data_IF_926236596839
#
_entry.id   IF_926236596839
#
_cell.length_a   1.000
_cell.length_b   1.000
_cell.length_c   1.000
_cell.angle_alpha   90.00
_cell.angle_beta   90.00
_cell.angle_gamma   90.00
#
_symmetry.space_group_name_H-M   'P 1'
#
loop_
_entity.id
_entity.type
_entity.pdbx_description
1 polymer ?
#
# COMPACT_ATOMS: atom_id res chain seq x y z
N UNK A 1 -7.34 2.26 -28.82
CA UNK A 1 -7.60 1.93 -27.54
C UNK A 1 -6.69 2.15 -26.71
N UNK A 2 -6.27 2.57 -25.82
CA UNK A 2 -5.27 2.31 -24.97
C UNK A 2 -5.70 1.69 -23.63
N UNK A 3 -4.98 0.85 -23.23
CA UNK A 3 -5.11 -0.23 -22.27
C UNK A 3 -5.37 0.28 -21.01
N UNK A 4 -6.47 0.89 -20.27
CA UNK A 4 -6.43 1.23 -18.81
C UNK A 4 -5.15 0.56 -18.22
N UNK A 5 -4.18 1.56 -17.26
CA UNK A 5 -3.41 0.79 -16.31
C UNK A 5 -3.94 0.63 -14.98
N UNK A 6 -3.69 -0.25 -14.67
CA UNK A 6 -4.26 -0.99 -12.83
C UNK A 6 -3.21 -1.19 -12.48
N UNK A 7 -2.80 -0.10 -11.15
CA UNK A 7 -1.93 -0.79 -10.29
C UNK A 7 -2.12 -1.09 -8.73
N UNK A 8 -1.54 -2.30 -8.23
CA UNK A 8 -1.99 -2.59 -6.88
C UNK A 8 -0.85 -1.75 -5.92
N UNK A 9 -1.43 -0.97 -5.15
CA UNK A 9 -0.70 -0.15 -3.89
C UNK A 9 -0.96 -0.89 -2.89
N UNK A 10 0.42 -1.05 -1.92
CA UNK A 10 -0.10 -1.69 -1.07
C UNK A 10 0.26 -0.63 0.22
N UNK A 11 -0.80 -0.35 1.06
CA UNK A 11 0.32 0.46 2.66
C UNK A 11 -0.15 -0.35 3.65
N UNK A 12 1.26 -0.17 4.60
CA UNK A 12 1.37 -0.77 5.69
C UNK A 12 1.43 0.09 6.79
N UNK A 13 0.33 0.41 7.67
CA UNK A 13 0.17 1.46 8.50
C UNK A 13 0.32 0.71 10.02
N UNK A 14 0.09 1.49 11.15
CA UNK A 14 -0.11 1.41 12.55
C UNK A 14 -1.23 1.36 13.00
N UNK A 15 -1.88 0.15 13.43
CA UNK A 15 -3.42 0.43 13.94
C UNK A 15 -4.20 1.53 14.69
N UNK A 16 -2.85 2.03 15.29
CA UNK A 16 -2.97 3.61 16.15
C UNK A 16 -2.66 5.14 15.50
N UNK A 17 -2.20 4.60 14.17
CA UNK A 17 -1.70 5.75 12.92
C UNK A 17 -2.10 6.82 12.82
N UNK A 18 -2.31 8.09 12.47
CA UNK A 18 -2.91 9.04 11.82
C UNK A 18 -3.22 8.43 10.43
N UNK A 19 -2.46 7.82 9.56
CA UNK A 19 -2.78 7.37 8.06
C UNK A 19 -4.00 6.68 8.18
N UNK A 20 -4.38 6.12 9.07
CA UNK A 20 -5.42 5.10 9.36
C UNK A 20 -6.69 5.82 9.36
N UNK A 21 -6.99 7.51 9.93
CA UNK A 21 -8.00 8.10 10.46
C UNK A 21 -8.23 9.06 8.88
N UNK A 22 -7.20 8.99 8.05
CA UNK A 22 -7.07 9.42 6.96
C UNK A 22 -7.25 8.69 5.50
N UNK A 23 -7.85 7.63 5.95
CA UNK A 23 -7.52 6.41 4.78
C UNK A 23 -8.28 6.57 3.24
N UNK A 24 -9.50 7.33 3.69
CA UNK A 24 -10.25 7.59 2.13
C UNK A 24 -9.97 8.81 1.41
N UNK A 25 -9.16 9.78 1.97
CA UNK A 25 -8.84 10.99 1.72
C UNK A 25 -7.12 10.75 0.99
N UNK A 26 -6.64 10.02 1.94
CA UNK A 26 -4.93 9.52 1.25
C UNK A 26 -5.22 8.07 0.00
N UNK A 27 -6.32 7.65 -0.02
CA UNK A 27 -6.99 6.98 -1.01
C UNK A 27 -7.03 7.90 -2.50
N UNK A 28 -8.00 8.66 -2.09
CA UNK A 28 -8.02 9.60 -2.95
C UNK A 28 -6.96 10.52 -3.68
N UNK A 29 -6.20 10.99 -2.82
CA UNK A 29 -4.78 11.59 -3.01
C UNK A 29 -3.76 10.54 -3.81
N UNK A 30 -4.01 10.01 -3.42
CA UNK A 30 -2.90 8.54 -4.22
C UNK A 30 -3.39 8.34 -5.55
N UNK A 31 -5.03 8.14 -5.81
CA UNK A 31 -4.93 8.12 -6.78
C UNK A 31 -5.38 9.02 -8.03
N UNK A 32 -5.46 10.64 -8.00
CA UNK A 32 -5.00 11.45 -8.30
C UNK A 32 -3.67 11.94 -8.63
N UNK A 33 -2.31 10.91 -7.07
CA UNK A 33 -1.10 11.38 -8.35
C UNK A 33 -0.71 10.62 -9.20
N UNK A 34 -1.21 9.49 -9.04
CA UNK A 34 -1.29 8.54 -10.03
C UNK A 34 -1.65 8.28 -11.53
N UNK A 35 -2.31 9.50 -11.30
CA UNK A 35 -3.27 9.82 -12.96
C UNK A 35 -2.41 11.23 -13.53
N UNK A 36 -1.88 11.77 -12.55
CA UNK A 36 -0.87 13.43 -12.52
C UNK A 36 0.35 12.56 -13.50
N UNK A 37 1.15 11.53 -12.91
CA UNK A 37 2.18 10.62 -12.90
C UNK A 37 2.17 10.16 -14.46
N UNK A 38 0.94 9.23 -14.32
CA UNK A 38 1.11 7.61 -15.71
C UNK A 38 0.05 8.10 -16.17
N UNK A 39 -0.70 9.42 -16.42
CA UNK A 39 -2.05 9.38 -17.17
C UNK A 39 -3.55 9.51 -16.64
N UNK A 40 -4.16 10.01 -17.23
CA UNK A 40 -6.21 10.45 -16.47
C UNK A 40 -6.52 9.07 -16.64
N UNK A 41 -5.94 8.09 -17.58
CA UNK A 41 -6.81 6.55 -17.49
C UNK A 41 -6.07 5.53 -16.55
N UNK A 42 -5.06 6.28 -15.62
CA UNK A 42 -4.42 5.08 -14.71
C UNK A 42 -5.22 5.48 -13.59
N UNK A 43 -5.46 3.81 -12.96
CA UNK A 43 -6.55 3.37 -11.80
C UNK A 43 -5.42 2.76 -10.64
N UNK A 44 -5.96 2.74 -9.69
CA UNK A 44 -4.77 2.12 -8.81
C UNK A 44 -5.84 1.39 -7.51
N UNK A 45 -5.42 -0.03 -6.78
CA UNK A 45 -6.59 -0.27 -5.98
C UNK A 45 -5.66 -0.54 -4.76
N UNK A 46 -6.07 -0.14 -3.83
CA UNK A 46 -5.08 0.40 -2.72
C UNK A 46 -5.86 -1.66 -1.45
N UNK A 47 -4.71 -1.29 -0.68
CA UNK A 47 -4.52 -2.24 0.42
C UNK A 47 -4.35 -1.62 1.50
N UNK A 48 -4.62 -2.28 2.29
CA UNK A 48 -4.16 -1.70 3.94
C UNK A 48 -3.57 -2.31 4.87
N UNK A 49 -2.67 -3.03 5.29
CA UNK A 49 -2.11 -3.91 5.79
C UNK A 49 -2.18 -3.16 7.37
N UNK A 50 -2.95 -3.04 8.11
CA UNK A 50 -3.19 -2.63 9.99
C UNK A 50 -1.94 -3.32 10.37
N UNK A 51 -0.81 -3.14 11.00
CA UNK A 51 0.43 -3.61 11.65
C UNK A 51 -0.26 -2.86 13.18
N UNK A 52 -0.80 -4.41 13.84
CA UNK A 52 -0.57 -4.26 15.04
C UNK A 52 0.50 -3.51 15.77
N UNK A 53 0.07 -3.44 17.38
CA UNK A 53 1.05 -2.66 18.14
C UNK A 53 2.13 -3.25 18.37
N UNK A 54 3.19 -2.93 18.68
CA UNK A 54 4.43 -3.87 18.68
C UNK A 54 5.13 -4.54 17.65
N UNK A 55 4.30 -4.47 16.73
CA UNK A 55 4.83 -5.13 15.51
C UNK A 55 5.82 -4.72 14.57
N UNK A 56 6.15 -3.44 14.55
CA UNK A 56 7.11 -2.85 13.32
C UNK A 56 7.96 -1.99 13.96
N UNK A 57 9.49 -2.04 13.72
CA UNK A 57 10.46 -1.55 14.09
C UNK A 57 11.79 -0.78 13.08
N UNK A 58 11.83 0.18 13.58
CA UNK A 58 12.70 0.93 12.36
C UNK A 58 13.88 1.05 13.52
N UNK A 59 15.35 0.47 13.37
CA UNK A 59 16.59 0.60 13.50
C UNK A 59 16.68 -0.35 15.30
N UNK A 60 15.44 -0.89 15.16
CA UNK A 60 15.83 -1.73 16.82
C UNK A 60 14.87 -1.17 17.78
N UNK A 61 14.22 0.18 17.68
CA UNK A 61 12.85 0.49 18.16
C UNK A 61 11.67 0.35 17.61
N UNK A 62 10.53 0.35 18.58
CA UNK A 62 8.91 0.81 17.98
C UNK A 62 8.76 1.46 16.81
N UNK A 63 8.71 1.79 16.01
CA UNK A 63 8.11 2.42 15.12
C UNK A 63 6.31 2.82 14.70
N UNK A 64 6.07 3.94 14.15
CA UNK A 64 5.07 4.54 13.55
C UNK A 64 5.46 4.26 12.21
N UNK A 65 5.94 3.95 11.62
CA UNK A 65 6.25 4.72 10.11
C UNK A 65 5.07 3.98 9.22
N UNK A 66 5.04 4.38 8.24
CA UNK A 66 3.97 4.09 7.52
C UNK A 66 4.49 3.31 6.19
N UNK A 67 4.36 2.72 5.70
CA UNK A 67 5.13 1.89 4.53
C UNK A 67 3.94 1.99 3.24
N UNK A 68 4.64 2.44 1.84
CA UNK A 68 3.91 2.73 0.57
C UNK A 68 4.42 2.11 -0.75
N UNK A 69 4.15 0.90 -0.49
CA UNK A 69 4.60 0.09 -2.01
C UNK A 69 3.72 0.56 -3.28
N UNK A 70 4.69 1.16 -4.13
CA UNK A 70 4.00 1.81 -5.20
C UNK A 70 4.61 1.83 -6.41
N UNK A 71 3.79 0.74 -6.93
CA UNK A 71 4.47 -0.29 -8.41
C UNK A 71 4.13 1.01 -9.07
N UNK A 72 5.39 1.37 -10.67
CA UNK A 72 5.02 2.32 -10.97
C UNK A 72 5.87 1.58 -12.84
N UNK A 73 5.11 1.82 -14.07
CA UNK A 73 5.85 1.46 -14.96
C UNK A 73 7.14 0.80 -15.32
N UNK A 74 7.46 -0.17 -15.92
CA UNK A 74 8.87 -0.53 -15.80
C UNK A 74 9.84 0.06 -16.34
N UNK A 75 9.26 0.95 -17.67
CA UNK A 75 10.44 2.55 -17.95
C UNK A 75 10.11 3.58 -17.52
N UNK A 76 9.72 3.83 -16.19
CA UNK A 76 9.48 4.67 -15.60
C UNK A 76 11.04 5.17 -15.31
N UNK A 77 11.66 6.70 -15.76
CA UNK A 77 12.82 6.77 -15.40
C UNK A 77 13.15 7.23 -13.95
N UNK A 78 14.51 7.61 -12.98
CA UNK A 78 14.70 7.92 -11.80
C UNK A 78 13.91 9.33 -11.77
N UNK A 79 13.96 10.17 -12.47
CA UNK A 79 13.68 11.95 -12.55
C UNK A 79 12.16 11.47 -11.99
N UNK A 80 11.58 10.54 -13.26
CA UNK A 80 9.57 10.72 -12.61
C UNK A 80 9.26 9.89 -11.29
N UNK A 81 10.27 8.90 -11.17
CA UNK A 81 10.21 8.11 -9.82
C UNK A 81 10.05 9.23 -8.49
N UNK A 82 10.82 10.05 -8.64
CA UNK A 82 11.67 10.75 -7.35
C UNK A 82 10.65 11.92 -7.46
N UNK A 83 10.04 12.34 -8.52
CA UNK A 83 8.87 13.41 -8.21
C UNK A 83 7.68 12.64 -7.76
N UNK A 84 6.94 11.79 -8.24
CA UNK A 84 5.81 10.67 -7.91
C UNK A 84 6.23 10.78 -6.51
N UNK A 85 7.18 9.99 -5.99
CA UNK A 85 7.29 9.74 -4.65
C UNK A 85 7.39 10.91 -3.70
N UNK A 86 7.89 11.90 -3.92
CA UNK A 86 7.78 13.21 -3.21
C UNK A 86 6.23 13.71 -2.88
N UNK A 87 5.76 13.53 -4.29
CA UNK A 87 4.27 14.05 -4.09
C UNK A 87 3.30 13.01 -3.18
N UNK A 88 3.83 11.89 -2.90
CA UNK A 88 3.25 11.20 -1.73
C UNK A 88 3.80 11.32 -0.66
N UNK A 89 4.77 11.70 -0.77
CA UNK A 89 5.12 12.06 0.78
C UNK A 89 4.83 13.45 1.15
N UNK A 90 4.93 13.96 0.43
CA UNK A 90 4.40 15.65 0.58
C UNK A 90 2.75 15.78 1.01
N UNK A 91 2.10 14.94 0.27
CA UNK A 91 0.62 15.01 -0.05
C UNK A 91 0.38 14.23 2.17
N UNK A 92 1.16 13.07 1.86
CA UNK A 92 0.92 12.43 3.25
C UNK A 92 1.16 13.06 4.22
N UNK A 93 2.17 14.06 4.36
CA UNK A 93 2.31 14.94 5.53
C UNK A 93 1.10 15.89 5.74
N UNK A 94 1.01 16.63 4.37
CA UNK A 94 -0.30 17.57 4.77
C UNK A 94 -1.45 16.89 4.99
N UNK A 95 -1.86 15.55 4.75
CA UNK A 95 -2.84 14.94 5.78
C UNK A 95 -2.61 14.69 7.38
N UNK A 96 -1.90 13.67 7.63
CA UNK A 96 -1.40 13.23 9.20
C UNK A 96 -0.58 13.80 9.87
N UNK A 97 0.08 14.98 9.11
CA UNK A 97 1.17 15.90 10.01
C UNK A 97 2.07 15.04 10.69
N UNK A 98 2.44 13.71 9.75
CA UNK A 98 3.50 12.99 9.66
C UNK A 98 4.94 13.30 9.85
N UNK A 99 6.42 13.33 10.11
CA UNK A 99 7.52 13.53 10.25
C UNK A 99 7.90 13.05 8.35
N UNK A 100 8.55 13.54 7.76
CA UNK A 100 9.05 12.09 6.42
C UNK A 100 9.65 11.23 6.81
N UNK A 101 10.37 11.20 8.06
CA UNK A 101 11.24 10.05 8.14
C UNK A 101 10.23 8.68 9.02
N UNK A 102 8.64 9.24 9.41
CA UNK A 102 7.53 8.28 9.43
C UNK A 102 6.88 7.70 8.34
N UNK A 103 7.69 8.40 6.65
CA UNK A 103 6.93 7.40 5.56
C UNK A 103 7.75 6.70 4.88
N UNK A 104 8.01 5.60 4.52
CA UNK A 104 9.03 5.35 3.77
C UNK A 104 7.91 4.65 2.10
N UNK A 105 8.05 5.29 1.18
CA UNK A 105 7.53 5.52 -0.36
C UNK A 105 8.35 4.62 -1.14
N UNK A 106 7.82 3.45 -1.89
CA UNK A 106 9.15 2.81 -2.50
C UNK A 106 8.48 2.70 -3.97
N UNK A 107 8.92 3.41 -4.99
CA UNK A 107 8.39 3.59 -6.50
C UNK A 107 9.09 2.37 -7.06
N UNK A 108 8.79 0.93 -6.98
CA UNK A 108 8.93 -0.14 -8.28
C UNK A 108 8.57 -0.38 -9.07
N UNK A 109 9.35 -1.04 -10.17
CA UNK A 109 8.95 -2.07 -11.44
C UNK A 109 7.50 -2.54 -11.14
N UNK A 110 6.57 -2.41 -11.77
CA UNK A 110 5.39 -3.41 -11.97
C UNK A 110 5.33 -4.73 -12.03
N UNK A 111 6.39 -4.80 -12.82
CA UNK A 111 6.93 -6.59 -12.81
C UNK A 111 7.42 -7.18 -11.99
N UNK A 112 8.52 -6.28 -11.35
CA UNK A 112 9.28 -6.88 -9.83
C UNK A 112 7.99 -6.49 -9.06
N UNK A 113 7.17 -5.90 -8.72
CA UNK A 113 6.23 -5.73 -8.08
C UNK A 113 4.77 -6.96 -7.73
N UNK A 114 4.84 -7.55 -8.77
CA UNK A 114 4.10 -9.21 -9.11
C UNK A 114 4.98 -10.01 -8.56
N UNK A 115 6.25 -9.86 -8.81
CA UNK A 115 6.78 -10.94 -8.47
C UNK A 115 7.65 -10.70 -7.24
N UNK A 116 7.46 -9.94 -6.42
CA UNK A 116 7.10 -10.08 -5.15
C UNK A 116 6.25 -10.41 -4.41
N UNK A 117 4.68 -9.84 -4.82
CA UNK A 117 3.71 -10.48 -4.41
C UNK A 117 3.63 -11.88 -4.57
N UNK A 118 4.15 -12.69 -6.21
CA UNK A 118 3.77 -13.91 -6.38
C UNK A 118 4.88 -14.75 -5.26
N UNK A 119 6.00 -14.73 -4.99
CA UNK A 119 7.42 -14.87 -4.02
C UNK A 119 6.67 -15.11 -2.59
N UNK A 120 6.00 -13.41 -2.04
CA UNK A 120 4.93 -13.53 -1.00
C UNK A 120 4.10 -14.45 -0.56
N UNK A 121 3.20 -15.13 -1.48
CA UNK A 121 2.11 -15.93 -2.05
C UNK A 121 2.91 -17.30 -1.33
N UNK A 122 4.23 -17.47 -2.05
CA UNK A 122 4.92 -18.65 -1.96
C UNK A 122 5.49 -19.08 -0.80
N UNK A 123 5.11 -17.81 0.57
CA UNK A 123 5.60 -18.36 1.78
C UNK A 123 4.58 -19.13 2.62
N UNK A 124 3.55 -19.29 1.80
CA UNK A 124 2.44 -20.01 2.69
C UNK A 124 2.18 -21.22 2.23
N UNK A 125 2.20 -22.61 3.51
CA UNK A 125 1.64 -23.86 3.32
C UNK A 125 1.01 -24.11 1.77
N UNK A 126 1.32 -24.44 0.75
CA UNK A 126 0.26 -24.93 -0.43
C UNK A 126 -1.31 -25.28 -0.10
N UNK A 127 -1.45 -26.38 1.07
CA UNK A 127 -2.71 -26.76 1.28
C UNK A 127 -3.29 -25.67 2.50
N UNK A 128 -2.66 -25.27 2.89
CA UNK A 128 -3.82 -23.78 3.69
C UNK A 128 -3.56 -22.66 3.69
N UNK A 129 -2.80 -22.63 2.11
CA UNK A 129 -2.79 -21.00 1.27
C UNK A 129 -4.13 -20.82 0.83
N UNK A 130 -4.91 -21.71 0.24
CA UNK A 130 -6.21 -21.54 -0.28
C UNK A 130 -7.32 -20.94 0.58
N UNK A 131 -6.95 -21.74 1.61
CA UNK A 131 -8.18 -21.46 2.69
C UNK A 131 -7.58 -20.07 3.54
N UNK A 132 -6.35 -19.85 3.49
CA UNK A 132 -5.56 -18.35 4.11
C UNK A 132 -5.81 -17.58 3.53
N UNK A 133 -6.18 -17.47 1.68
CA UNK A 133 -6.42 -16.88 0.25
C UNK A 133 -7.66 -16.19 0.50
N UNK A 134 -8.99 -17.36 0.94
CA UNK A 134 -10.33 -17.31 0.93
C UNK A 134 -10.35 -16.11 2.35
N UNK A 135 -10.49 -16.85 3.04
CA UNK A 135 -10.06 -15.58 4.89
C UNK A 135 -9.93 -14.62 4.56
N UNK A 136 -8.48 -14.54 3.82
CA UNK A 136 -8.35 -12.75 3.80
C UNK A 136 -9.06 -12.17 2.65
N UNK A 137 -9.44 -12.72 1.48
CA UNK A 137 -10.19 -12.05 0.64
C UNK A 137 -11.78 -11.74 1.33
N UNK A 138 -12.26 -12.61 2.29
CA UNK A 138 -13.43 -12.33 3.03
C UNK A 138 -13.16 -11.29 3.86
N UNK A 139 -12.66 -10.98 4.57
CA UNK A 139 -12.00 -9.99 5.28
C UNK A 139 -11.75 -8.92 4.48
N UNK A 140 -10.56 -8.55 3.67
CA UNK A 140 -10.86 -7.51 3.09
C UNK A 140 -12.45 -7.14 2.05
N UNK A 141 -13.24 -7.64 1.78
CA UNK A 141 -14.74 -7.58 1.05
C UNK A 141 -15.32 -6.84 2.37
N UNK A 142 -15.18 -7.67 3.45
CA UNK A 142 -15.86 -7.12 5.04
C UNK A 142 -15.69 -5.75 5.43
N UNK A 143 -14.32 -5.60 5.61
CA UNK A 143 -13.44 -4.02 5.38
C UNK A 143 -13.83 -3.31 4.42
N UNK A 144 -14.06 -3.43 3.41
CA UNK A 144 -14.59 -2.36 2.50
C UNK A 144 -16.07 -2.11 2.74
N UNK A 145 -16.91 -3.35 2.94
CA UNK A 145 -18.02 -3.26 3.15
C UNK A 145 -18.47 -2.26 4.48
N UNK A 146 -17.47 -2.55 5.32
CA UNK A 146 -17.72 -1.76 6.89
C UNK A 146 -17.40 -0.28 7.08
N UNK A 147 -16.31 -0.37 6.37
CA UNK A 147 -15.26 0.89 6.59
C UNK A 147 -14.60 1.76 5.39
N UNK A 148 -15.04 0.73 4.61
CA UNK A 148 -15.22 1.69 2.96
C UNK A 148 -14.00 1.72 2.54
N UNK A 149 -13.20 0.93 2.63
CA UNK A 149 -11.72 0.94 2.55
C UNK A 149 -11.11 -0.69 2.41
N UNK A 150 -10.10 -1.09 1.75
CA UNK A 150 -9.93 -2.68 1.35
C UNK A 150 -8.68 -2.98 2.70
N UNK A 151 -8.67 -3.62 3.78
CA UNK A 151 -7.79 -3.79 4.65
C UNK A 151 -7.68 -5.24 5.26
N UNK A 152 -6.43 -5.76 5.91
CA UNK A 152 -6.08 -6.78 6.37
C UNK A 152 -5.34 -6.63 7.75
N UNK A 153 -5.61 -7.27 8.70
CA UNK A 153 -4.49 -7.00 10.02
C UNK A 153 -3.65 -8.19 9.61
N UNK A 154 -2.48 -7.58 9.99
CA UNK A 154 -1.43 -8.80 10.17
C UNK A 154 -1.30 -9.14 11.53
N UNK A 155 -1.79 -10.01 11.68
CA UNK A 155 -1.92 -11.20 12.60
C UNK A 155 -1.66 -12.91 12.34
N UNK A 156 -0.60 -13.55 12.06
CA UNK A 156 -1.02 -14.85 11.46
C UNK A 156 -1.41 -15.52 12.75
N UNK A 157 -3.33 -16.00 12.47
CA UNK A 157 -3.70 -16.84 13.15
C UNK A 157 -2.30 -18.30 13.65
N UNK A 158 -2.11 -18.39 14.89
CA UNK A 158 -1.65 -19.50 15.54
C UNK A 158 -2.14 -20.96 15.19
#
# INVERSE_FOLDING_TARGET
>A
MSRKQRFLVVCSAHARGESLKNTKILEGDLQRIYRQHFGSDTSITLIWNVIPEGQAFIAGAPSTATTVLTPVPDHAGQDLRERFMRDICTSWQGRTGCSINEIIVTAMNVTEAKRYAQMSRRRFDPRKGKSLAVKVGVGMLHSRATKGYLSNTLNMPS
#
